data_IF_743281113448
#
_entry.id   IF_743281113448
#
_cell.length_a   1.000
_cell.length_b   1.000
_cell.length_c   1.000
_cell.angle_alpha   90.00
_cell.angle_beta   90.00
_cell.angle_gamma   90.00
#
_symmetry.space_group_name_H-M   'P 1'
#
loop_
_entity.id
_entity.type
_entity.pdbx_description
1 polymer ?
#
# COMPACT_ATOMS: atom_id res chain seq x y z
N UNK A 1 -2.88 -0.92 16.81
CA UNK A 1 -3.11 -1.67 15.58
C UNK A 1 -3.35 -0.74 14.18
N UNK A 2 -3.25 -1.80 12.90
CA UNK A 2 -3.41 -0.59 12.00
C UNK A 2 -4.61 -0.12 11.92
N UNK A 3 -5.33 -0.57 11.64
CA UNK A 3 -6.70 0.01 11.07
C UNK A 3 -6.76 1.83 12.25
N UNK A 4 -6.72 1.09 13.53
CA UNK A 4 -7.05 2.90 14.30
C UNK A 4 -5.73 3.16 13.84
N UNK A 5 -4.49 3.11 13.30
CA UNK A 5 -3.43 4.34 12.94
C UNK A 5 -3.80 4.70 11.33
N UNK A 6 -4.45 4.19 10.58
CA UNK A 6 -4.93 4.31 9.59
C UNK A 6 -6.42 5.63 9.81
N UNK A 7 -7.20 4.83 10.73
CA UNK A 7 -8.08 6.05 11.12
C UNK A 7 -7.76 7.47 11.39
N UNK A 8 -6.62 7.69 12.18
CA UNK A 8 -6.14 8.52 12.67
C UNK A 8 -5.83 9.74 11.81
N UNK A 9 -4.76 8.97 10.66
CA UNK A 9 -4.18 9.54 9.31
C UNK A 9 -5.32 10.30 8.61
N UNK A 10 -6.21 9.17 8.44
CA UNK A 10 -7.30 10.00 7.64
C UNK A 10 -8.24 11.16 8.26
N UNK A 11 -8.02 11.20 9.61
CA UNK A 11 -8.45 12.29 10.32
C UNK A 11 -7.68 13.54 9.79
N UNK A 12 -6.08 13.09 10.35
CA UNK A 12 -4.88 14.11 9.78
C UNK A 12 -4.87 14.59 8.26
N UNK A 13 -5.34 14.17 7.67
CA UNK A 13 -5.45 14.59 5.88
C UNK A 13 -6.64 15.17 5.53
N UNK A 14 -7.87 14.44 6.67
CA UNK A 14 -8.98 15.69 6.89
C UNK A 14 -8.92 16.78 6.92
N UNK A 15 -8.22 17.23 7.93
CA UNK A 15 -7.42 18.70 8.53
C UNK A 15 -6.92 19.44 7.92
N UNK A 16 -5.50 18.51 7.18
CA UNK A 16 -4.65 19.46 6.06
C UNK A 16 -5.69 20.15 4.44
N UNK A 17 -6.38 18.69 4.54
CA UNK A 17 -7.47 18.97 2.93
C UNK A 17 -8.36 20.82 3.61
N UNK A 18 -8.72 20.38 4.58
CA UNK A 18 -9.76 21.70 4.84
C UNK A 18 -9.19 22.97 5.17
N UNK A 19 -7.83 22.75 6.06
CA UNK A 19 -7.27 24.05 6.11
C UNK A 19 -5.70 24.42 5.73
N UNK A 20 -5.31 23.74 4.59
CA UNK A 20 -4.36 23.86 4.35
C UNK A 20 -4.35 23.80 2.39
N UNK A 21 -4.78 22.78 2.24
CA UNK A 21 -4.74 22.55 0.69
C UNK A 21 -6.16 21.96 0.60
N UNK A 22 -7.32 22.61 -0.33
CA UNK A 22 -8.28 21.87 -0.50
C UNK A 22 -8.74 21.10 -1.70
N UNK A 23 -7.27 20.94 -2.77
CA UNK A 23 -7.31 19.96 -3.64
C UNK A 23 -6.45 18.98 -3.21
N UNK A 24 -6.31 18.64 -1.73
CA UNK A 24 -5.93 16.98 -1.44
C UNK A 24 -6.68 16.27 -1.53
N UNK A 25 -6.20 15.19 -2.21
CA UNK A 25 -6.69 13.66 -2.37
C UNK A 25 -6.12 12.68 -1.57
N UNK A 26 -6.91 11.59 -1.21
CA UNK A 26 -6.14 10.39 -1.25
C UNK A 26 -6.67 9.79 -2.25
N UNK A 27 -5.42 9.13 -3.12
CA UNK A 27 -5.55 8.52 -4.17
C UNK A 27 -5.61 6.76 -3.96
N UNK A 28 -5.13 6.43 -2.55
CA UNK A 28 -5.70 4.56 -2.16
C UNK A 28 -4.70 4.43 -1.20
N UNK A 29 -5.04 3.02 -0.44
CA UNK A 29 -4.52 2.60 0.65
C UNK A 29 -3.36 1.73 -0.36
N UNK A 30 -2.44 1.37 0.07
CA UNK A 30 -1.28 0.02 -0.33
C UNK A 30 -1.16 -0.63 0.87
N UNK A 31 -1.68 -1.55 0.42
CA UNK A 31 -0.72 -2.71 1.83
C UNK A 31 0.77 -3.24 1.31
N UNK A 32 1.51 -2.88 2.34
CA UNK A 32 3.11 -3.28 2.21
C UNK A 32 3.27 -4.32 3.36
N UNK A 33 4.70 -5.06 2.59
CA UNK A 33 5.05 -6.25 3.75
C UNK A 33 3.81 -7.56 3.88
N UNK A 34 2.97 -7.77 2.87
CA UNK A 34 2.48 -8.41 3.20
C UNK A 34 2.71 -10.22 3.08
N UNK A 35 2.19 -11.09 4.19
CA UNK A 35 2.11 -12.35 3.89
C UNK A 35 0.62 -13.31 3.86
N UNK A 36 0.29 -12.89 2.75
CA UNK A 36 -0.66 -13.62 1.68
C UNK A 36 -1.19 -15.00 2.55
N UNK A 37 -0.27 -15.88 2.90
CA UNK A 37 -0.65 -17.01 3.00
C UNK A 37 -1.12 -16.84 4.51
N UNK A 38 -1.18 -16.08 5.60
CA UNK A 38 -1.60 -15.47 6.54
C UNK A 38 -3.25 -15.10 6.46
N UNK A 39 -4.08 -15.91 7.22
CA UNK A 39 -5.49 -15.92 8.01
C UNK A 39 -5.04 -14.11 7.92
N UNK A 40 -4.29 -13.17 9.17
CA UNK A 40 -4.43 -12.15 9.08
C UNK A 40 -4.51 -10.96 8.20
N UNK A 41 -3.74 -11.22 7.05
CA UNK A 41 -4.02 -10.67 5.86
C UNK A 41 -4.58 -10.46 5.24
N UNK A 42 -5.76 -11.72 4.95
CA UNK A 42 -6.63 -11.48 4.38
C UNK A 42 -7.74 -10.96 5.32
N UNK A 43 -7.94 -11.61 6.52
CA UNK A 43 -8.86 -10.49 7.37
C UNK A 43 -8.39 -8.93 7.48
N UNK A 44 -7.49 -8.41 7.51
CA UNK A 44 -7.30 -6.98 7.67
C UNK A 44 -7.62 -6.11 5.97
N UNK A 45 -7.07 -6.91 5.50
CA UNK A 45 -7.73 -6.45 3.43
C UNK A 45 -9.18 -6.26 3.80
N UNK A 46 -9.89 -7.81 4.22
CA UNK A 46 -11.39 -7.35 3.78
C UNK A 46 -12.11 -6.16 5.02
N UNK A 47 -11.71 -6.46 5.96
CA UNK A 47 -11.57 -5.27 7.56
C UNK A 47 -11.90 -3.83 6.85
N UNK A 48 -10.75 -3.60 5.75
CA UNK A 48 -10.39 -2.28 5.31
C UNK A 48 -11.40 -2.15 4.22
N UNK A 49 -11.85 -3.11 3.42
CA UNK A 49 -12.30 -2.59 2.30
C UNK A 49 -13.83 -2.71 2.57
N UNK A 50 -14.54 -3.27 3.92
CA UNK A 50 -15.86 -3.31 4.41
C UNK A 50 -15.84 -1.57 5.13
N UNK A 51 -14.73 -0.99 5.61
CA UNK A 51 -15.03 0.08 6.61
C UNK A 51 -14.73 1.08 5.48
N UNK A 52 -13.75 1.36 4.69
CA UNK A 52 -13.14 2.32 3.98
C UNK A 52 -13.20 2.56 2.31
N UNK A 53 -13.75 0.63 1.57
CA UNK A 53 -13.60 0.47 0.29
C UNK A 53 -14.77 1.79 -0.19
N UNK A 54 -15.75 1.86 0.58
CA UNK A 54 -17.01 3.33 -0.31
C UNK A 54 -16.00 4.41 -0.81
N UNK A 55 -15.63 5.12 0.19
CA UNK A 55 -14.47 6.01 0.52
C UNK A 55 -13.69 6.47 0.22
N UNK A 56 -12.42 5.55 0.23
CA UNK A 56 -10.95 5.42 -0.06
C UNK A 56 -11.09 4.26 -1.06
N UNK A 57 -10.18 4.58 -2.00
CA UNK A 57 -10.03 3.36 -2.90
C UNK A 57 -8.72 2.01 -2.37
N UNK A 58 -8.97 1.10 -1.80
CA UNK A 58 -8.09 -0.16 -1.21
C UNK A 58 -6.88 -0.77 -2.72
N UNK A 59 -5.98 -0.64 -2.89
CA UNK A 59 -5.19 -1.19 -4.05
C UNK A 59 -5.09 -2.44 -4.16
N UNK A 60 -6.04 -3.39 -5.38
CA UNK A 60 -5.76 -5.03 -5.43
C UNK A 60 -4.67 -5.19 -4.77
N UNK A 61 -3.29 -4.43 -5.59
CA UNK A 61 -2.29 -5.11 -5.72
C UNK A 61 -1.80 -4.68 -4.43
N UNK A 62 -0.68 -5.63 -3.55
CA UNK A 62 -0.22 -5.37 -2.55
C UNK A 62 1.72 -5.67 -2.38
N UNK A 63 2.57 -5.11 -1.57
CA UNK A 63 3.85 -5.49 -1.37
C UNK A 63 4.24 -6.66 -0.58
N UNK A 64 4.63 -7.55 -0.89
CA UNK A 64 4.53 -8.59 -0.09
C UNK A 64 5.78 -8.54 0.88
N UNK A 65 6.12 -9.11 1.82
CA UNK A 65 7.35 -9.42 2.98
C UNK A 65 7.99 -10.50 1.65
N UNK A 66 9.25 -9.77 1.96
CA UNK A 66 10.44 -10.94 1.14
C UNK A 66 11.77 -10.07 1.83
N UNK A 67 12.63 -11.75 2.05
CA UNK A 67 14.17 -11.59 2.90
C UNK A 67 14.66 -10.78 1.28
N UNK A 68 15.00 -11.24 0.24
CA UNK A 68 15.63 -10.49 -0.83
C UNK A 68 15.17 -9.13 -0.73
N UNK A 69 13.88 -8.79 -0.71
CA UNK A 69 13.71 -7.40 -0.86
C UNK A 69 14.65 -6.59 0.58
N UNK A 70 14.52 -6.86 1.13
CA UNK A 70 15.40 -6.41 2.82
C UNK A 70 16.83 -6.44 2.64
N UNK A 71 17.33 -7.49 1.65
CA UNK A 71 18.47 -7.40 1.66
C UNK A 71 19.24 -5.61 1.07
N UNK A 72 18.28 -5.39 -0.34
CA UNK A 72 18.73 -4.23 -0.73
C UNK A 72 19.25 -2.70 0.13
N UNK A 73 18.40 -2.57 1.08
CA UNK A 73 18.78 -1.34 1.83
C UNK A 73 19.99 -1.60 2.28
N UNK A 74 21.06 -2.90 2.18
CA UNK A 74 22.54 -3.23 2.91
C UNK A 74 23.39 -2.76 0.92
N UNK A 75 22.75 -3.07 0.04
CA UNK A 75 23.54 -2.73 -1.03
C UNK A 75 23.56 -1.97 -1.74
N UNK A 76 22.01 -0.75 -1.48
CA UNK A 76 22.16 0.60 -2.04
C UNK A 76 21.30 0.62 -3.50
N UNK A 77 20.96 -0.46 -3.81
CA UNK A 77 20.56 -1.08 -5.24
C UNK A 77 19.42 -0.91 -5.07
N UNK A 78 18.35 -0.78 -6.47
CA UNK A 78 16.81 -0.72 -6.80
C UNK A 78 16.38 -2.17 -6.86
N UNK A 79 15.07 -2.48 -6.29
CA UNK A 79 15.01 -3.81 -6.59
C UNK A 79 14.57 -4.57 -7.47
N UNK A 80 14.27 -3.80 -8.59
CA UNK A 80 14.55 -3.70 -10.71
C UNK A 80 15.54 -4.59 -10.60
N UNK A 81 16.78 -3.95 -10.36
CA UNK A 81 18.66 -3.97 -10.42
C UNK A 81 19.17 -5.38 -10.09
N UNK A 82 18.33 -5.48 -8.35
CA UNK A 82 18.39 -6.71 -7.75
C UNK A 82 17.60 -7.81 -8.12
N UNK A 83 16.68 -7.62 -8.15
CA UNK A 83 16.34 -9.01 -8.32
C UNK A 83 14.94 -8.70 -9.28
N UNK A 84 15.26 -8.83 -10.30
CA UNK A 84 13.59 -7.83 -11.32
C UNK A 84 13.22 -9.24 -11.62
N UNK A 85 13.18 -10.40 -11.32
CA UNK A 85 12.11 -11.53 -11.52
C UNK A 85 11.29 -11.68 -10.04
N UNK A 86 11.73 -11.22 -8.74
CA UNK A 86 11.25 -11.27 -7.52
C UNK A 86 10.15 -10.93 -7.49
N UNK A 87 9.19 -11.35 -6.61
CA UNK A 87 8.01 -11.47 -6.11
C UNK A 87 7.90 -9.78 -6.03
N UNK A 88 8.68 -8.98 -5.15
CA UNK A 88 8.50 -7.81 -4.56
C UNK A 88 8.77 -6.60 -5.74
N UNK A 89 9.47 -7.32 -6.67
CA UNK A 89 9.55 -6.28 -7.80
C UNK A 89 8.82 -6.52 -9.17
N UNK A 90 7.67 -7.85 -8.84
CA UNK A 90 6.98 -7.87 -9.55
C UNK A 90 5.74 -7.37 -9.47
N UNK A 91 5.46 -7.58 -7.40
CA UNK A 91 3.93 -6.28 -6.74
C UNK A 91 4.38 -4.72 -7.14
N UNK A 92 5.96 -4.22 -7.10
CA UNK A 92 5.73 -2.81 -7.65
C UNK A 92 5.04 -2.80 -9.24
N UNK A 93 5.45 -3.28 -9.99
CA UNK A 93 5.37 -3.26 -11.46
C UNK A 93 3.96 -3.47 -11.67
N UNK A 94 3.07 -4.41 -11.31
CA UNK A 94 1.66 -4.97 -11.02
C UNK A 94 0.88 -3.59 -10.23
N UNK A 95 1.16 -3.15 -9.31
CA UNK A 95 0.82 -1.68 -8.37
C UNK A 95 0.83 -0.62 -9.56
N UNK A 96 1.95 -1.10 -10.31
CA UNK A 96 2.16 0.24 -11.15
C UNK A 96 0.95 0.77 -12.37
N UNK A 97 0.73 -0.65 -12.64
CA UNK A 97 -0.04 -0.67 -13.87
C UNK A 97 -1.59 -0.53 -13.22
N UNK A 98 -1.41 -0.76 -11.87
CA UNK A 98 -3.44 -0.42 -11.11
C UNK A 98 -3.64 1.13 -11.58
N UNK A 99 -2.58 1.41 -10.44
CA UNK A 99 -2.40 3.20 -10.25
C UNK A 99 -2.58 3.71 -11.62
N UNK A 100 -2.03 3.43 -13.00
CA UNK A 100 -1.84 3.87 -14.13
C UNK A 100 -3.25 3.72 -14.49
N UNK A 101 -4.17 2.67 -14.50
CA UNK A 101 -5.35 2.34 -15.04
C UNK A 101 -6.46 2.97 -14.51
N UNK A 102 -6.13 3.66 -13.07
CA UNK A 102 -7.01 4.27 -12.36
C UNK A 102 -7.11 6.04 -12.96
N UNK A 103 -5.99 6.43 -13.57
CA UNK A 103 -5.93 7.77 -13.70
C UNK A 103 -6.56 8.24 -15.08
#
# INVERSE_FOLDING_TARGET
LPVKGLEQLIKTIGKVKRQINPRLEIEGVLMTMVDSRTTYARDISKLLIENYGSRVRIFENSIPMSVRAAEISAEGTSIYKHDPNGKVAKAYQSLTEEVLRNE
#
